data_IF_342254131220
#
_entry.id   IF_342254131220
#
_cell.length_a   1.000
_cell.length_b   1.000
_cell.length_c   1.000
_cell.angle_alpha   90.00
_cell.angle_beta   90.00
_cell.angle_gamma   90.00
#
_symmetry.space_group_name_H-M   'P 1'
#
loop_
_entity.id
_entity.type
_entity.pdbx_description
1 polymer ?
#
# COMPACT_ATOMS: atom_id res chain seq x y z
N UNK A 1 16.63 1.78 -6.41
CA UNK A 1 15.72 2.17 -7.79
C UNK A 1 14.33 3.09 -6.82
N UNK A 2 15.04 3.63 -6.11
CA UNK A 2 13.93 4.72 -5.12
C UNK A 2 14.91 5.57 -4.45
N UNK A 3 15.74 6.90 -5.69
CA UNK A 3 16.07 7.53 -5.48
C UNK A 3 15.41 9.22 -5.99
N UNK A 4 14.36 8.92 -5.99
CA UNK A 4 13.43 10.38 -6.29
C UNK A 4 13.14 10.93 -5.34
N UNK A 5 13.57 12.49 -5.51
CA UNK A 5 13.68 13.37 -4.03
C UNK A 5 12.31 13.65 -3.39
N UNK A 6 10.96 13.04 -3.79
CA UNK A 6 9.99 13.31 -3.01
C UNK A 6 8.97 11.48 -4.07
N UNK A 7 9.23 10.20 -2.95
CA UNK A 7 8.19 9.75 -3.02
C UNK A 7 6.84 9.50 -2.69
N UNK A 8 5.89 9.79 -2.91
CA UNK A 8 4.60 10.25 -2.79
C UNK A 8 3.61 8.81 -2.30
N UNK A 9 2.33 9.16 -1.75
CA UNK A 9 1.52 7.89 -1.80
C UNK A 9 0.99 7.21 -2.73
N UNK A 10 0.65 8.13 -3.72
CA UNK A 10 0.59 7.58 -5.38
C UNK A 10 1.41 7.20 -6.05
N UNK A 11 2.45 7.17 -5.86
CA UNK A 11 3.67 6.61 -6.59
C UNK A 11 4.26 5.06 -5.78
N UNK A 12 3.81 4.99 -4.24
CA UNK A 12 3.91 3.92 -4.00
C UNK A 12 2.38 2.82 -4.12
N UNK A 13 1.50 3.73 -4.23
CA UNK A 13 -0.07 2.79 -5.17
C UNK A 13 0.24 2.50 -6.13
N UNK A 14 0.52 3.48 -7.39
CA UNK A 14 1.00 2.89 -8.85
C UNK A 14 1.93 1.46 -8.64
N UNK A 15 2.56 1.65 -7.87
CA UNK A 15 4.38 0.92 -7.94
C UNK A 15 3.50 -0.45 -7.65
N UNK A 16 2.53 -0.53 -6.69
CA UNK A 16 1.91 -1.82 -6.14
C UNK A 16 0.87 -1.88 -7.02
N UNK A 17 0.07 -1.18 -7.76
CA UNK A 17 -0.75 -2.05 -8.72
C UNK A 17 -0.23 -2.09 -9.96
N UNK A 18 0.61 -1.83 -9.99
CA UNK A 18 1.46 -2.09 -11.25
C UNK A 18 2.28 -3.95 -11.11
N UNK A 19 2.35 -3.99 -9.91
CA UNK A 19 3.29 -5.19 -9.34
C UNK A 19 2.45 -6.45 -9.66
N UNK A 20 0.97 -5.77 -8.87
CA UNK A 20 0.00 -6.42 -8.97
C UNK A 20 -0.57 -7.25 -10.41
N UNK A 21 -0.60 -6.11 -11.41
CA UNK A 21 -1.17 -6.91 -12.93
C UNK A 21 0.08 -7.37 -13.39
N UNK A 22 1.19 -7.37 -12.85
CA UNK A 22 1.98 -8.08 -13.85
C UNK A 22 1.91 -9.09 -12.84
N UNK A 23 1.89 -9.71 -11.72
CA UNK A 23 2.09 -10.92 -10.87
C UNK A 23 0.77 -11.47 -11.43
N UNK A 24 -0.46 -10.77 -11.48
CA UNK A 24 -1.81 -11.59 -11.77
C UNK A 24 -1.94 -12.15 -13.35
N UNK A 25 -0.98 -11.49 -14.28
CA UNK A 25 -0.78 -11.73 -15.94
C UNK A 25 0.15 -13.28 -15.70
N UNK A 26 1.01 -13.07 -15.33
CA UNK A 26 2.19 -13.94 -15.08
C UNK A 26 1.25 -15.46 -14.29
N UNK A 27 0.89 -15.46 -13.16
CA UNK A 27 0.26 -16.11 -12.35
C UNK A 27 -1.15 -16.83 -13.74
N UNK A 28 -1.77 -15.83 -14.44
CA UNK A 28 -2.78 -16.57 -15.53
C UNK A 28 -2.12 -17.89 -16.27
N UNK A 29 -0.89 -16.67 -16.85
CA UNK A 29 -0.09 -17.40 -18.01
C UNK A 29 0.19 -19.08 -17.41
N UNK A 30 1.36 -19.03 -15.34
CA UNK A 30 1.53 -19.83 -15.34
C UNK A 30 0.04 -21.27 -15.42
N UNK A 31 -0.75 -20.32 -14.93
CA UNK A 31 -1.86 -21.77 -14.64
C UNK A 31 -2.22 -22.26 -16.07
N UNK A 32 -2.56 -21.39 -16.63
CA UNK A 32 -3.34 -21.96 -18.70
C UNK A 32 -1.96 -22.39 -18.82
N UNK A 33 -0.50 -22.27 -18.75
CA UNK A 33 0.59 -23.33 -19.27
C UNK A 33 0.30 -24.67 -18.42
N UNK A 34 0.11 -24.78 -17.31
CA UNK A 34 0.28 -25.89 -16.22
C UNK A 34 -1.11 -26.98 -17.02
N UNK A 35 -1.82 -25.90 -16.92
CA UNK A 35 -3.50 -26.47 -17.27
C UNK A 35 -3.53 -27.40 -18.62
N UNK A 36 -2.65 -26.94 -19.61
CA UNK A 36 -2.32 -27.26 -21.00
C UNK A 36 -1.26 -28.62 -21.09
N UNK A 37 -0.26 -28.70 -19.79
CA UNK A 37 0.67 -29.75 -19.79
C UNK A 37 -0.39 -30.90 -18.72
N UNK A 38 -1.17 -30.76 -18.08
CA UNK A 38 -1.76 -31.19 -17.40
C UNK A 38 -2.72 -32.33 -18.31
N UNK A 39 -3.53 -31.46 -19.34
CA UNK A 39 -4.20 -31.79 -20.29
C UNK A 39 -3.42 -32.71 -21.32
N UNK A 40 -2.18 -32.39 -21.94
CA UNK A 40 -1.59 -32.89 -22.87
C UNK A 40 -1.23 -34.37 -22.17
N UNK A 41 -0.80 -34.59 -20.83
CA UNK A 41 -0.24 -36.00 -20.33
C UNK A 41 -1.60 -36.67 -19.80
N UNK A 42 -3.01 -36.33 -20.27
CA UNK A 42 -4.21 -37.02 -19.61
C UNK A 42 -4.41 -36.99 -18.01
N UNK A 43 -3.90 -36.18 -17.25
CA UNK A 43 -3.71 -36.16 -15.83
C UNK A 43 -5.46 -35.67 -15.78
N UNK A 44 -5.84 -36.59 -14.81
CA UNK A 44 -7.60 -36.05 -14.00
C UNK A 44 -7.27 -34.21 -13.26
N UNK A 45 -8.24 -34.09 -14.57
CA UNK A 45 -8.42 -32.80 -13.47
C UNK A 45 -9.08 -32.08 -12.30
N UNK A 46 -9.81 -33.71 -12.17
CA UNK A 46 -10.22 -32.99 -11.06
C UNK A 46 -9.84 -34.11 -9.79
N UNK A 47 -9.01 -34.37 -9.96
CA UNK A 47 -7.94 -35.20 -8.35
C UNK A 47 -7.89 -34.09 -7.66
N UNK A 48 -7.39 -34.73 -6.32
CA UNK A 48 -7.58 -33.37 -5.33
C UNK A 48 -6.47 -32.55 -5.54
N UNK A 49 -5.15 -33.44 -5.82
CA UNK A 49 -3.66 -32.61 -6.14
C UNK A 49 -3.68 -31.29 -7.19
N UNK A 50 -4.74 -31.79 -8.26
CA UNK A 50 -4.37 -30.87 -9.11
C UNK A 50 -5.67 -29.93 -8.44
N UNK A 51 -7.01 -29.90 -7.87
CA UNK A 51 -7.77 -28.81 -6.98
C UNK A 51 -6.84 -28.37 -6.40
N UNK A 52 -5.61 -29.36 -5.81
CA UNK A 52 -5.15 -27.78 -4.67
C UNK A 52 -3.97 -27.12 -5.65
N UNK A 53 -3.23 -27.75 -6.35
CA UNK A 53 -2.46 -27.23 -7.17
C UNK A 53 -3.30 -25.88 -7.90
N UNK A 54 -5.01 -25.56 -8.25
CA UNK A 54 -5.44 -24.92 -9.01
C UNK A 54 -6.20 -23.23 -7.64
N UNK A 55 -6.35 -23.76 -6.73
CA UNK A 55 -6.26 -22.85 -5.64
C UNK A 55 -5.43 -22.22 -5.37
N UNK A 56 -3.62 -23.11 -5.57
CA UNK A 56 -2.62 -22.28 -4.78
C UNK A 56 -2.49 -21.03 -5.80
N UNK A 57 -2.85 -21.45 -7.07
CA UNK A 57 -2.74 -20.10 -8.10
C UNK A 57 -3.51 -19.43 -8.13
N UNK A 58 -4.69 -19.40 -7.25
CA UNK A 58 -5.96 -18.26 -7.19
C UNK A 58 -5.52 -17.62 -5.72
N UNK A 59 -4.62 -18.15 -5.04
CA UNK A 59 -4.22 -17.54 -3.96
C UNK A 59 -3.14 -16.57 -3.81
N UNK A 60 -2.37 -17.30 -5.22
CA UNK A 60 -1.27 -16.55 -5.45
C UNK A 60 -1.61 -15.52 -6.17
N UNK A 61 -2.73 -15.07 -7.32
CA UNK A 61 -3.06 -13.59 -8.01
C UNK A 61 -3.96 -12.76 -6.85
N UNK A 62 -3.90 -13.48 -5.66
CA UNK A 62 -5.19 -12.29 -4.91
C UNK A 62 -3.74 -12.35 -3.08
N UNK A 63 -2.81 -12.27 -3.65
CA UNK A 63 -1.29 -11.53 -3.15
C UNK A 63 -1.30 -10.87 -2.38
N UNK A 64 -2.01 -9.53 -3.10
CA UNK A 64 -2.48 -8.01 -2.66
C UNK A 64 -3.72 -7.71 -2.57
N UNK A 65 -4.45 -8.43 -2.34
CA UNK A 65 -6.23 -8.11 -1.75
C UNK A 65 -6.24 -7.13 -0.82
N UNK A 66 -4.96 -7.00 0.26
CA UNK A 66 -5.18 -6.29 1.61
C UNK A 66 -4.26 -5.06 1.60
N UNK A 67 -3.67 -4.81 0.48
CA UNK A 67 -3.09 -3.54 0.24
C UNK A 67 -3.45 -3.17 -1.65
N UNK A 68 -5.02 -3.64 -1.63
CA UNK A 68 -4.72 -3.39 -3.72
C UNK A 68 -6.35 -1.72 -3.98
N UNK A 69 -6.66 -1.65 -2.51
CA UNK A 69 -6.45 -0.14 -2.08
C UNK A 69 -6.42 1.04 -1.61
N UNK A 70 -6.43 2.22 -2.04
CA UNK A 70 -6.01 3.09 -0.78
C UNK A 70 -6.09 3.24 -0.02
N UNK A 71 -7.09 2.77 0.41
CA UNK A 71 -7.71 2.66 1.79
C UNK A 71 -7.21 2.07 2.37
N UNK A 72 -7.29 0.23 2.16
CA UNK A 72 -7.21 -1.10 2.41
C UNK A 72 -5.13 -0.99 2.39
N UNK A 73 -4.35 -0.28 1.91
CA UNK A 73 -3.13 0.52 2.03
C UNK A 73 -2.52 1.36 3.22
N UNK A 74 -3.53 2.01 3.41
CA UNK A 74 -3.45 3.15 4.31
C UNK A 74 -3.51 2.06 5.84
N UNK A 75 -4.47 1.81 5.81
CA UNK A 75 -5.23 0.67 7.16
C UNK A 75 -3.83 -0.17 7.28
N UNK A 76 -3.11 -1.16 6.40
CA UNK A 76 -2.14 -1.52 6.29
C UNK A 76 -1.01 -0.97 6.91
N UNK A 77 -0.73 -0.15 6.22
CA UNK A 77 0.76 1.10 7.12
C UNK A 77 0.15 1.39 8.28
N UNK A 78 -1.11 2.01 8.67
CA UNK A 78 -1.16 2.55 10.17
C UNK A 78 -0.99 1.62 10.97
N UNK A 79 -1.52 -0.37 10.79
CA UNK A 79 -1.70 -1.13 11.99
C UNK A 79 -0.29 -1.95 11.53
N UNK A 80 0.23 -1.78 10.90
CA UNK A 80 1.88 -2.71 10.95
C UNK A 80 3.31 -1.51 10.92
N UNK A 81 2.99 -0.28 10.93
CA UNK A 81 4.05 0.55 10.96
C UNK A 81 3.64 1.95 11.89
N UNK A 82 4.80 1.95 12.59
CA UNK A 82 4.14 3.52 13.79
C UNK A 82 4.15 4.46 12.60
N UNK A 83 3.58 5.06 11.36
CA UNK A 83 3.64 6.15 11.52
C UNK A 83 3.12 7.32 11.59
N UNK A 84 4.11 8.89 12.00
CA UNK A 84 4.14 9.91 12.32
C UNK A 84 2.71 9.94 11.42
N UNK A 85 1.50 10.78 12.37
CA UNK A 85 0.46 10.62 11.24
C UNK A 85 0.21 12.12 11.50
N UNK A 86 0.01 13.16 10.25
CA UNK A 86 -0.30 14.36 11.04
C UNK A 86 -1.15 14.56 11.57
N UNK A 87 -1.42 15.69 12.70
CA UNK A 87 -2.58 16.51 13.17
C UNK A 87 -3.08 17.42 12.49
N UNK A 88 -4.18 17.07 12.82
CA UNK A 88 -5.25 18.00 12.21
C UNK A 88 -5.80 19.14 13.12
N UNK A 89 -5.33 20.54 12.89
CA UNK A 89 -5.82 21.85 13.55
C UNK A 89 -7.33 22.35 13.43
N UNK A 90 -8.52 22.56 13.69
CA UNK A 90 -9.12 23.31 13.18
C UNK A 90 -8.94 24.61 13.74
N UNK A 91 -9.31 25.11 12.34
CA UNK A 91 -8.92 26.87 12.26
C UNK A 91 -10.35 27.25 12.35
N UNK A 92 -11.35 26.54 11.85
CA UNK A 92 -13.32 27.22 11.67
C UNK A 92 -13.65 26.59 10.93
N UNK A 93 -14.49 27.30 9.92
CA UNK A 93 -15.96 26.95 9.19
C UNK A 93 -15.40 27.58 7.62
N UNK A 94 -15.59 27.17 6.82
CA UNK A 94 -15.71 27.94 5.47
C UNK A 94 -16.59 27.50 4.79
N UNK A 95 -17.26 28.24 4.03
CA UNK A 95 -19.16 27.82 3.38
C UNK A 95 -18.78 27.67 1.84
N UNK A 96 -18.56 26.13 1.86
CA UNK A 96 -18.34 25.74 0.73
C UNK A 96 -20.15 25.32 -0.09
N UNK A 97 -20.07 25.04 -1.51
CA UNK A 97 -21.50 24.66 -1.70
C UNK A 97 -21.61 23.21 -2.71
N UNK A 98 -22.31 22.58 -1.76
CA UNK A 98 -22.45 20.87 -2.42
C UNK A 98 -23.69 20.89 -2.59
N UNK A 99 -23.67 19.73 -3.90
CA UNK A 99 -25.21 19.32 -4.42
C UNK A 99 -25.59 18.23 -3.29
N UNK A 100 -26.37 18.54 -2.60
CA UNK A 100 -27.85 17.65 -2.13
C UNK A 100 -28.86 17.51 -2.89
N UNK A 101 -29.35 16.47 -3.11
CA UNK A 101 -30.46 16.22 -4.00
C UNK A 101 -30.75 17.05 -5.03
N UNK A 102 -29.85 16.57 -5.94
CA UNK A 102 -29.56 17.76 -7.43
C UNK A 102 -29.89 19.17 -6.98
N UNK A 103 -30.45 19.92 -5.87
CA UNK A 103 -29.78 21.03 -5.68
C UNK A 103 -28.51 21.65 -5.00
N UNK A 104 -28.05 22.69 -5.24
CA UNK A 104 -26.88 23.31 -5.12
C UNK A 104 -27.03 23.83 -3.42
N UNK A 105 -26.47 23.38 -2.35
CA UNK A 105 -27.16 24.31 -0.87
C UNK A 105 -25.69 24.28 -0.39
N UNK A 106 -25.47 25.67 0.01
CA UNK A 106 -23.74 26.16 1.12
C UNK A 106 -23.55 25.35 2.41
N UNK A 107 -22.76 24.71 2.54
CA UNK A 107 -22.57 23.85 3.69
C UNK A 107 -21.26 24.05 3.83
N UNK A 108 -21.39 24.14 5.96
CA UNK A 108 -20.13 24.51 6.36
C UNK A 108 -19.03 23.49 6.62
N UNK A 109 -18.21 23.34 5.41
CA UNK A 109 -16.80 22.89 5.59
C UNK A 109 -16.04 22.80 6.92
N UNK A 110 -15.42 21.95 7.31
CA UNK A 110 -14.14 22.44 8.34
C UNK A 110 -12.83 23.16 7.61
N UNK A 111 -12.58 23.77 8.38
CA UNK A 111 -11.47 24.46 7.36
C UNK A 111 -10.03 24.14 9.00
N UNK A 112 -9.09 23.11 8.37
CA UNK A 112 -8.23 22.77 8.97
C UNK A 112 -6.52 22.76 8.05
N UNK A 113 -5.92 22.98 8.95
CA UNK A 113 -4.47 23.24 8.99
C UNK A 113 -3.91 21.48 9.42
N UNK A 114 -3.10 20.91 8.28
CA UNK A 114 -2.70 19.77 8.97
C UNK A 114 -0.87 20.15 8.96
N UNK A 115 -0.39 19.33 10.28
CA UNK A 115 1.22 19.82 10.61
C UNK A 115 1.84 17.95 10.80
N UNK A 116 2.32 17.94 10.78
CA UNK A 116 3.60 16.68 11.17
C UNK A 116 4.24 17.37 11.93
N UNK A 117 4.66 16.67 12.95
CA UNK A 117 5.24 16.87 14.44
C UNK A 117 7.07 16.53 14.26
N UNK A 118 7.27 17.21 14.02
CA UNK A 118 9.01 17.03 13.92
C UNK A 118 9.86 16.17 14.86
N UNK A 119 9.04 16.63 16.16
CA UNK A 119 9.59 15.72 17.57
C UNK A 119 9.65 14.17 16.92
N UNK A 120 7.82 13.87 17.08
CA UNK A 120 7.55 12.78 16.40
C UNK A 120 7.95 11.90 15.48
N UNK A 121 8.65 12.95 14.21
CA UNK A 121 9.27 12.43 13.26
C UNK A 121 10.46 11.79 13.66
N UNK A 122 11.01 12.53 14.52
CA UNK A 122 12.66 12.35 15.31
C UNK A 122 12.75 10.74 15.69
N UNK A 123 11.41 10.99 16.60
CA UNK A 123 11.21 9.87 17.48
C UNK A 123 11.60 8.31 16.33
N UNK A 124 10.31 8.29 15.54
CA UNK A 124 10.28 7.32 14.78
C UNK A 124 11.40 6.97 13.30
N UNK A 125 12.14 8.64 13.13
CA UNK A 125 13.35 7.51 12.88
C UNK A 125 14.49 6.99 13.64
N UNK A 126 14.55 7.60 14.89
CA UNK A 126 15.17 6.83 16.12
C UNK A 126 14.73 5.05 16.41
N UNK A 127 13.53 4.83 15.97
CA UNK A 127 13.09 3.58 16.16
C UNK A 127 13.61 2.84 15.52
N UNK A 128 14.02 3.07 14.30
CA UNK A 128 14.64 2.09 13.41
C UNK A 128 16.32 1.72 14.12
N UNK A 129 16.80 1.06 14.66
CA UNK A 129 17.74 0.38 15.11
C UNK A 129 19.02 0.70 13.97
N UNK A 130 18.78 0.94 12.40
CA UNK A 130 20.13 1.05 11.77
C UNK A 130 20.23 2.39 11.50
N UNK A 131 19.13 3.52 11.33
CA UNK A 131 19.50 4.92 11.30
C UNK A 131 20.16 5.42 12.69
N UNK A 132 19.72 4.60 13.79
CA UNK A 132 20.55 4.43 15.19
C UNK A 132 22.15 3.95 15.03
N UNK A 133 22.38 3.15 14.68
CA UNK A 133 23.35 2.87 14.13
C UNK A 133 24.53 3.82 13.00
N UNK A 134 23.93 4.28 11.68
CA UNK A 134 24.74 5.05 10.96
C UNK A 134 24.80 6.82 11.95
N UNK A 135 23.96 7.02 12.34
CA UNK A 135 23.88 8.44 13.12
C UNK A 135 25.07 7.85 14.60
N UNK A 136 25.84 6.99 15.14
CA UNK A 136 26.81 6.51 15.84
C UNK A 136 28.00 6.90 15.11
N UNK A 137 27.36 6.52 13.70
CA UNK A 137 29.14 6.33 13.01
C UNK A 137 29.59 7.65 12.72
N UNK A 138 28.59 8.33 11.83
CA UNK A 138 28.74 9.36 12.14
C UNK A 138 29.18 10.72 12.83
N UNK A 139 29.34 10.08 13.89
CA UNK A 139 29.60 11.14 15.64
C UNK A 139 31.14 11.07 15.39
N UNK A 140 31.46 9.27 14.90
CA UNK A 140 32.95 9.10 15.15
C UNK A 140 33.63 9.44 14.12
N UNK A 141 33.21 10.18 13.07
CA UNK A 141 33.94 11.28 11.84
C UNK A 141 33.99 12.48 12.46
N UNK A 142 33.85 13.14 13.21
CA UNK A 142 34.06 14.58 14.31
C UNK A 142 34.96 14.07 15.16
N UNK A 143 35.48 12.93 15.89
CA UNK A 143 36.05 13.03 16.77
C UNK A 143 37.58 12.58 16.16
#
# INVERSE_FOLDING_TARGET
MYSSSNTTLMDVARSITCTQEVLERTIESLQQSTTTLLNNFQVPLHSESVQSLMSEFESAKHMFKDVDTPFKMNKYFLENFDLVKPKEIFLGHRADTARKQGQMKQVLAADTCQYISVIDTIKFLFSNVQMQKEYLQSNKQFD
#
